data_IF_610161478475
#
_entry.id   IF_610161478475
#
_cell.length_a   1.000
_cell.length_b   1.000
_cell.length_c   1.000
_cell.angle_alpha   90.00
_cell.angle_beta   90.00
_cell.angle_gamma   90.00
#
_symmetry.space_group_name_H-M   'P 1'
#
loop_
_entity.id
_entity.type
_entity.pdbx_description
1 polymer ?
#
# COMPACT_ATOMS: atom_id res chain seq x y z
N UNK A 1 -13.44 1.99 14.62
CA UNK A 1 -12.14 1.17 14.68
C UNK A 1 -11.08 2.06 15.07
N UNK A 2 -10.34 1.41 15.24
CA UNK A 2 -8.86 2.18 15.92
C UNK A 2 -8.47 2.89 13.94
N UNK A 3 -8.88 2.90 13.07
CA UNK A 3 -8.93 3.76 12.25
C UNK A 3 -9.62 5.15 12.09
N UNK A 4 -10.81 4.79 12.59
CA UNK A 4 -11.33 5.50 13.15
C UNK A 4 -11.06 7.11 14.46
N UNK A 5 -10.50 6.15 15.59
CA UNK A 5 -9.73 7.29 16.30
C UNK A 5 -8.28 7.71 15.11
N UNK A 6 -7.70 7.08 14.06
CA UNK A 6 -6.51 7.35 13.64
C UNK A 6 -6.93 8.87 13.00
N UNK A 7 -8.10 8.78 11.76
CA UNK A 7 -9.03 9.70 11.41
C UNK A 7 -9.11 11.14 11.87
N UNK A 8 -9.81 10.73 13.26
CA UNK A 8 -10.42 11.63 13.81
C UNK A 8 -9.36 12.76 14.48
N UNK A 9 -7.82 11.93 14.18
CA UNK A 9 -6.79 12.62 15.26
C UNK A 9 -5.64 13.18 14.38
N UNK A 10 -5.39 14.35 14.31
CA UNK A 10 -4.07 15.03 13.90
C UNK A 10 -2.86 14.40 14.82
N UNK A 11 -2.85 14.05 15.79
CA UNK A 11 -1.73 14.26 16.42
C UNK A 11 -1.48 12.69 16.07
N UNK A 12 -2.59 11.79 15.99
CA UNK A 12 -2.06 10.44 15.60
C UNK A 12 -1.73 10.24 13.73
N UNK A 13 -2.51 11.11 13.41
CA UNK A 13 -2.07 11.53 11.36
C UNK A 13 -0.56 11.68 11.74
N UNK A 14 -0.24 12.82 12.20
CA UNK A 14 1.21 13.16 12.23
C UNK A 14 1.92 12.16 12.86
N UNK A 15 1.98 11.21 14.11
CA UNK A 15 2.96 10.49 14.64
C UNK A 15 3.19 9.09 14.00
N UNK A 16 2.46 8.83 12.87
CA UNK A 16 2.56 7.90 11.80
C UNK A 16 3.10 8.31 10.91
N UNK A 17 3.30 9.74 10.50
CA UNK A 17 4.08 10.52 9.52
C UNK A 17 5.98 10.45 9.88
N UNK A 18 5.74 10.69 11.02
CA UNK A 18 7.31 11.48 11.98
C UNK A 18 8.09 10.13 12.96
N UNK A 19 7.31 8.84 12.95
CA UNK A 19 7.72 7.94 13.84
C UNK A 19 7.55 6.45 13.39
N UNK A 20 9.08 6.29 13.14
CA UNK A 20 8.96 4.91 12.98
C UNK A 20 9.08 3.83 13.69
N UNK A 21 8.96 4.23 15.04
CA UNK A 21 8.85 3.62 16.23
C UNK A 21 7.48 2.91 15.96
N UNK A 22 6.17 4.23 15.90
CA UNK A 22 4.65 3.96 15.61
C UNK A 22 4.31 2.99 14.54
N UNK A 23 5.20 3.53 13.20
CA UNK A 23 5.15 2.51 12.09
C UNK A 23 5.18 1.47 12.48
N UNK A 24 6.41 0.60 12.83
CA UNK A 24 6.72 -0.57 13.49
C UNK A 24 5.73 -1.39 14.03
N UNK A 25 5.03 -0.61 15.20
CA UNK A 25 3.88 -1.30 15.89
C UNK A 25 3.00 -1.68 15.18
N UNK A 26 2.08 -0.18 14.35
CA UNK A 26 1.01 -0.84 13.50
C UNK A 26 1.72 -2.13 12.40
N UNK A 27 3.02 -2.19 12.26
CA UNK A 27 2.93 -3.35 11.19
C UNK A 27 2.95 -4.59 12.01
N UNK A 28 3.21 -4.71 13.09
CA UNK A 28 2.69 -5.60 13.76
C UNK A 28 1.71 -6.01 13.97
N UNK A 29 0.91 -4.83 13.89
CA UNK A 29 -0.65 -5.01 14.87
C UNK A 29 -2.20 -6.22 14.39
N UNK A 30 -2.17 -6.63 15.06
CA UNK A 30 -3.29 -7.77 14.79
C UNK A 30 -4.72 -7.30 14.15
N UNK A 31 -4.42 -5.57 13.94
CA UNK A 31 -5.64 -5.21 13.28
C UNK A 31 -5.05 -4.31 11.48
N UNK A 32 -3.75 -5.23 11.59
CA UNK A 32 -3.38 -5.17 10.13
C UNK A 32 -4.07 -6.56 9.29
N UNK A 33 -4.71 -6.26 7.98
CA UNK A 33 -5.24 -7.88 7.34
C UNK A 33 -4.44 -7.71 5.97
N UNK A 34 -4.46 -8.50 5.17
CA UNK A 34 -3.81 -9.09 4.24
C UNK A 34 -4.71 -9.14 2.86
N UNK A 35 -4.89 -8.26 2.03
CA UNK A 35 -5.59 -8.47 1.23
C UNK A 35 -5.17 -8.82 -0.89
N UNK A 36 -5.26 -9.99 -1.41
CA UNK A 36 -4.54 -10.07 -2.66
C UNK A 36 -5.35 -9.31 -3.29
N UNK A 37 -4.24 -8.81 -4.67
CA UNK A 37 -4.63 -7.73 -5.68
C UNK A 37 -4.87 -9.01 -6.76
N UNK A 38 -6.38 -8.67 -7.08
CA UNK A 38 -6.58 -9.75 -8.70
C UNK A 38 -6.15 -9.26 -9.38
N UNK A 39 -4.99 -9.48 -10.26
CA UNK A 39 -5.57 -9.13 -11.69
C UNK A 39 -5.68 -10.38 -12.18
N UNK A 40 -5.93 -10.53 -12.99
CA UNK A 40 -6.81 -11.67 -14.20
C UNK A 40 -5.46 -11.92 -15.05
N UNK A 41 -4.85 -13.38 -14.47
CA UNK A 41 -3.48 -13.85 -14.76
C UNK A 41 -3.54 -13.07 -16.86
N UNK A 42 -1.99 -12.93 -16.53
CA UNK A 42 -1.58 -11.78 -18.70
C UNK A 42 -2.26 -10.82 -18.75
N UNK A 43 -2.54 -9.80 -17.52
CA UNK A 43 -1.81 -8.67 -18.02
C UNK A 43 -0.82 -7.75 -17.82
N UNK A 44 0.09 -7.82 -18.50
CA UNK A 44 1.32 -6.94 -18.26
C UNK A 44 1.14 -5.31 -18.32
N UNK A 45 1.94 -4.82 -18.07
CA UNK A 45 2.17 -3.30 -17.43
C UNK A 45 1.20 -2.19 -18.49
N UNK A 46 0.10 -3.39 -19.17
CA UNK A 46 -0.70 -2.20 -19.94
C UNK A 46 -2.28 -2.27 -19.74
N UNK A 47 -2.32 -3.33 -18.57
CA UNK A 47 -3.95 -3.17 -17.69
C UNK A 47 -3.73 -2.75 -16.47
N UNK A 48 -4.69 -1.38 -16.11
CA UNK A 48 -4.11 -0.63 -14.81
C UNK A 48 -5.98 -0.88 -14.40
N UNK A 49 -5.36 -1.65 -12.54
CA UNK A 49 -6.47 -2.46 -11.66
C UNK A 49 -6.92 -0.84 -10.86
N UNK A 50 -8.50 -1.01 -10.35
CA UNK A 50 -8.44 -0.33 -9.84
C UNK A 50 -9.43 -1.32 -8.37
N UNK A 51 -8.92 -0.79 -7.41
CA UNK A 51 -9.38 -1.50 -6.01
C UNK A 51 -9.93 -0.45 -5.12
N UNK A 52 -11.17 -0.08 -4.83
CA UNK A 52 -11.26 0.19 -3.51
C UNK A 52 -11.20 -0.20 -2.35
N UNK A 53 -10.21 0.80 -1.47
CA UNK A 53 -10.13 0.22 -0.07
C UNK A 53 -10.03 1.68 0.96
N UNK A 54 -10.77 1.24 2.12
CA UNK A 54 -10.92 2.09 3.31
C UNK A 54 -10.13 1.58 4.25
N UNK A 55 -8.84 2.71 4.37
CA UNK A 55 -7.58 2.25 5.03
C UNK A 55 -6.20 2.52 5.29
N UNK A 56 -5.66 2.40 6.20
CA UNK A 56 -4.14 2.48 6.12
C UNK A 56 -3.01 1.70 5.41
N UNK A 57 -2.94 1.98 4.21
CA UNK A 57 -1.65 1.37 3.70
C UNK A 57 -0.14 0.42 4.39
N UNK A 58 0.47 -0.03 4.81
CA UNK A 58 1.49 -0.64 5.86
C UNK A 58 2.60 -0.65 4.47
N UNK A 59 2.24 -1.84 4.10
CA UNK A 59 3.09 -2.38 3.19
C UNK A 59 2.39 -2.93 1.91
N UNK A 60 3.21 -3.58 0.81
CA UNK A 60 3.17 -3.77 -0.23
C UNK A 60 4.08 -5.20 -0.88
N UNK A 61 3.28 -6.23 -1.51
CA UNK A 61 4.65 -7.17 -1.33
C UNK A 61 4.12 -7.70 -2.84
N UNK A 62 5.32 -8.26 -4.08
CA UNK A 62 4.90 -8.77 -5.33
C UNK A 62 5.06 -10.58 -5.08
N UNK A 63 3.83 -10.55 -6.12
CA UNK A 63 4.08 -11.90 -5.88
C UNK A 63 5.09 -13.39 -6.04
N UNK A 64 6.21 -12.44 -6.49
CA UNK A 64 7.56 -13.23 -6.88
C UNK A 64 8.54 -12.38 -6.64
N UNK A 65 9.88 -12.59 -6.93
CA UNK A 65 11.54 -11.67 -6.68
C UNK A 65 11.23 -10.52 -7.88
N UNK A 66 10.42 -10.35 -8.62
CA UNK A 66 10.54 -9.45 -9.36
C UNK A 66 9.36 -8.35 -9.60
N UNK A 67 9.64 -7.06 -10.13
CA UNK A 67 9.16 -5.76 -9.86
C UNK A 67 7.49 -6.41 -10.76
N UNK A 68 6.45 -6.62 -10.34
CA UNK A 68 5.25 -6.80 -10.61
C UNK A 68 4.11 -6.32 -10.23
N UNK A 69 4.50 -5.38 -8.83
CA UNK A 69 3.24 -4.49 -8.57
C UNK A 69 3.81 -2.81 -8.26
N UNK A 70 2.74 -1.86 -8.70
CA UNK A 70 2.87 -0.52 -8.85
C UNK A 70 1.90 0.23 -8.44
N UNK A 71 1.75 0.90 -7.15
CA UNK A 71 0.53 1.66 -6.97
C UNK A 71 0.66 3.42 -7.44
N UNK A 72 -0.18 3.31 -8.72
CA UNK A 72 0.14 4.66 -9.81
C UNK A 72 -0.71 6.00 -9.22
N UNK A 73 -1.84 5.69 -8.25
CA UNK A 73 -2.93 6.47 -7.83
C UNK A 73 -3.14 6.10 -6.36
N UNK A 74 -3.23 7.29 -5.44
CA UNK A 74 -4.40 6.66 -4.38
C UNK A 74 -5.62 7.85 -4.58
N UNK A 75 -6.68 7.66 -4.76
CA UNK A 75 -7.68 8.46 -5.35
C UNK A 75 -7.47 9.37 -6.12
N UNK A 76 -7.66 10.67 -6.60
CA UNK A 76 -7.20 11.89 -7.18
C UNK A 76 -5.43 11.79 -7.48
N UNK A 77 -4.57 11.39 -6.44
CA UNK A 77 -3.47 11.85 -6.51
C UNK A 77 -2.30 10.75 -6.60
N UNK A 78 -1.85 11.32 -8.26
CA UNK A 78 -0.81 10.68 -8.61
C UNK A 78 0.60 10.93 -7.84
N UNK A 79 0.99 9.99 -7.31
CA UNK A 79 2.02 9.69 -6.05
C UNK A 79 3.96 9.78 -6.62
N UNK A 80 4.12 9.53 -7.80
CA UNK A 80 5.19 10.11 -8.82
C UNK A 80 4.92 9.26 -10.21
N UNK A 81 5.55 9.75 -11.38
CA UNK A 81 5.73 9.49 -12.71
C UNK A 81 6.80 8.22 -13.03
N UNK A 82 7.64 7.91 -11.97
CA UNK A 82 8.70 7.22 -12.85
C UNK A 82 8.18 6.00 -11.15
N UNK A 83 8.15 4.96 -12.38
CA UNK A 83 7.78 3.28 -11.95
C UNK A 83 8.78 2.77 -10.78
N UNK A 84 9.65 2.99 -11.04
CA UNK A 84 11.08 2.73 -9.50
C UNK A 84 10.89 3.09 -8.60
N UNK A 85 10.05 4.00 -8.39
CA UNK A 85 9.92 4.67 -6.51
C UNK A 85 8.89 3.52 -5.75
N UNK A 86 7.73 3.27 -6.71
CA UNK A 86 6.80 2.32 -6.57
C UNK A 86 6.30 0.77 -6.39
N UNK A 87 7.39 0.25 -7.25
CA UNK A 87 7.55 -1.39 -7.14
C UNK A 87 7.84 -1.58 -5.53
N UNK A 88 6.67 -2.81 -5.48
CA UNK A 88 5.85 -3.64 -4.52
C UNK A 88 7.33 -4.21 -3.92
N UNK A 89 8.53 -4.71 -4.00
CA UNK A 89 9.67 -5.61 -3.85
C UNK A 89 11.28 -4.60 -4.20
N UNK A 90 11.92 -4.95 -3.84
CA UNK A 90 13.29 -4.29 -4.40
C UNK A 90 13.49 -5.99 -5.20
N UNK A 91 13.89 -5.66 -6.12
CA UNK A 91 14.23 -6.43 -7.09
C UNK A 91 15.25 -8.35 -6.59
N UNK A 92 15.14 -8.97 -6.72
CA UNK A 92 15.15 -10.15 -5.80
C UNK A 92 14.70 -10.70 -5.02
N UNK A 93 13.54 -10.19 -4.53
CA UNK A 93 12.89 -10.20 -2.77
C UNK A 93 11.24 -10.62 -2.87
N UNK A 94 10.83 -11.66 -1.90
CA UNK A 94 9.71 -12.03 -2.07
C UNK A 94 8.72 -11.22 -0.47
N UNK A 95 10.03 -10.30 -0.01
CA UNK A 95 9.53 -9.15 1.26
C UNK A 95 9.03 -7.92 0.97
N UNK A 96 8.13 -7.86 1.70
CA UNK A 96 7.33 -6.27 2.35
C UNK A 96 7.80 -5.42 1.59
N UNK A 97 7.80 -4.25 0.43
CA UNK A 97 8.26 -3.32 0.75
C UNK A 97 7.06 -2.31 2.17
N UNK A 98 7.68 -1.62 2.51
CA UNK A 98 7.43 -0.45 3.14
C UNK A 98 6.64 0.87 2.75
N UNK A 99 5.53 0.63 2.44
CA UNK A 99 5.12 1.91 1.96
C UNK A 99 4.74 3.18 2.59
N UNK A 100 4.44 2.94 3.80
CA UNK A 100 4.09 4.22 4.68
C UNK A 100 5.36 5.08 4.79
N UNK A 101 6.75 4.43 4.73
CA UNK A 101 7.59 4.75 5.27
C UNK A 101 8.67 5.35 3.67
N UNK A 102 7.78 4.84 2.33
CA UNK A 102 8.69 5.44 1.21
C UNK A 102 7.61 6.31 0.56
N UNK A 103 6.45 6.39 1.27
CA UNK A 103 5.30 7.25 1.18
C UNK A 103 4.83 7.93 2.32
N UNK A 104 5.07 8.91 3.02
CA UNK A 104 4.26 9.62 4.27
C UNK A 104 3.16 10.46 4.11
N UNK A 105 2.20 9.60 3.44
CA UNK A 105 1.16 10.14 3.86
C UNK A 105 -0.10 10.24 4.31
N UNK A 106 -1.15 10.31 4.75
CA UNK A 106 -1.77 10.26 5.69
C UNK A 106 -3.06 10.67 4.93
N UNK A 107 -3.37 10.40 3.69
CA UNK A 107 -4.88 11.24 3.43
C UNK A 107 -5.82 10.16 2.75
N UNK A 108 -5.67 8.91 3.35
CA UNK A 108 -6.02 7.70 2.54
C UNK A 108 -6.92 6.66 3.22
N UNK A 109 -8.11 7.68 3.84
CA UNK A 109 -9.23 7.35 4.78
C UNK A 109 -10.21 6.76 3.59
N UNK A 110 -10.52 6.95 2.41
CA UNK A 110 -11.38 6.48 1.44
C UNK A 110 -10.93 6.07 0.47
N UNK A 111 -9.24 5.67 0.29
CA UNK A 111 -8.88 5.49 -1.27
C UNK A 111 -9.34 4.24 -2.25
N UNK A 112 -9.35 5.22 -3.61
CA UNK A 112 -9.46 4.07 -4.51
C UNK A 112 -8.14 3.99 -5.17
N UNK A 113 -7.41 2.50 -5.13
CA UNK A 113 -5.75 2.78 -5.38
C UNK A 113 -6.13 1.99 -6.50
N UNK A 114 -5.44 2.60 -7.80
CA UNK A 114 -5.02 2.42 -9.00
C UNK A 114 -3.41 1.81 -9.12
N UNK A 115 -3.25 0.72 -9.53
CA UNK A 115 -2.52 0.17 -10.00
C UNK A 115 -1.87 -0.77 -10.95
N UNK A 116 -0.93 -1.14 -11.06
CA UNK A 116 -0.13 -2.02 -11.95
C UNK A 116 0.23 -3.46 -11.14
N UNK A 117 -0.59 -4.47 -11.55
CA UNK A 117 -0.11 -5.82 -10.80
C UNK A 117 0.09 -7.18 -11.74
N UNK A 118 1.43 -7.73 -11.58
CA UNK A 118 1.43 -9.21 -12.48
C UNK A 118 0.42 -10.08 -12.03
N UNK A 119 1.12 -10.48 -10.98
CA UNK A 119 0.84 -11.77 -10.16
C UNK A 119 -0.46 -11.58 -9.73
N UNK A 120 -1.14 -12.99 -9.88
CA UNK A 120 -2.38 -13.08 -8.26
C UNK A 120 -2.30 -12.93 -7.04
N UNK A 121 -0.85 -13.60 -6.94
CA UNK A 121 -0.01 -13.51 -5.10
C UNK A 121 0.25 -12.16 -4.82
N UNK A 122 0.05 -11.54 -5.52
CA UNK A 122 0.64 -9.83 -5.08
C UNK A 122 -0.51 -9.57 -4.14
N UNK A 123 -0.03 -8.60 -3.22
CA UNK A 123 -0.53 -8.11 -1.61
C UNK A 123 -0.41 -7.21 -1.34
N UNK A 124 -1.46 -6.28 -0.60
CA UNK A 124 -0.98 -5.51 0.11
C UNK A 124 -1.59 -5.88 1.47
N UNK A 125 -0.84 -5.46 2.67
CA UNK A 125 -1.07 -5.25 4.15
C UNK A 125 -1.46 -3.74 4.76
N UNK A 126 -2.70 -3.43 5.03
CA UNK A 126 -3.36 -2.70 5.66
C UNK A 126 -4.45 -2.83 6.87
N UNK A 127 -4.20 -1.90 7.16
CA UNK A 127 -5.66 -1.55 8.32
C UNK A 127 -6.63 -0.97 8.06
N UNK A 128 -8.17 -1.29 7.51
CA UNK A 128 -9.19 -1.19 7.63
C UNK A 128 -9.83 -0.08 8.10
N UNK A 129 -10.45 0.52 7.45
CA UNK A 129 -11.34 1.86 8.79
C UNK A 129 -12.84 1.34 8.89
#
# INVERSE_FOLDING_TARGET
>A
TAMTAVINSEAARTALVSSSVARKALKASSLAVEMSLVSSDGQYWNSIGTKTMRGLILYTKAGNTDNAFTITKVDSTTLASNNNARNAATSGSTGYKDWLEAFPNSSWVLSSITFYAYYRTTKIKYIPC
#
